data_IF_102734049832
#
_entry.id   IF_102734049832
#
_cell.length_a   1.000
_cell.length_b   1.000
_cell.length_c   1.000
_cell.angle_alpha   90.00
_cell.angle_beta   90.00
_cell.angle_gamma   90.00
#
_symmetry.space_group_name_H-M   'P 1'
#
loop_
_entity.id
_entity.type
_entity.pdbx_description
1 polymer ?
#
# COMPACT_ATOMS: atom_id res chain seq x y z
N UNK A 1 60.86 -21.80 -45.40
CA UNK A 1 59.94 -22.06 -45.27
C UNK A 1 59.94 -22.31 -43.37
N UNK A 2 60.58 -21.07 -42.68
CA UNK A 2 60.67 -21.25 -41.37
C UNK A 2 59.81 -19.64 -40.54
N UNK A 3 59.61 -19.10 -41.79
CA UNK A 3 58.77 -17.62 -41.28
C UNK A 3 57.26 -17.75 -41.27
N UNK A 4 56.29 -19.06 -41.84
CA UNK A 4 54.95 -19.38 -41.97
C UNK A 4 54.58 -19.63 -40.32
N UNK A 5 54.78 -20.44 -39.35
CA UNK A 5 54.66 -20.37 -37.92
C UNK A 5 54.50 -19.33 -37.36
N UNK A 6 55.44 -17.86 -37.30
CA UNK A 6 55.28 -17.16 -36.38
C UNK A 6 54.45 -16.16 -36.97
N UNK A 7 53.64 -16.36 -37.99
CA UNK A 7 52.75 -15.61 -38.06
C UNK A 7 51.37 -15.97 -37.31
N UNK A 8 51.00 -17.20 -36.69
CA UNK A 8 49.77 -17.50 -36.30
C UNK A 8 50.14 -16.87 -35.17
N UNK A 9 50.94 -16.74 -33.97
CA UNK A 9 50.14 -16.11 -32.68
C UNK A 9 50.10 -14.85 -32.63
N UNK A 10 50.82 -14.08 -33.80
CA UNK A 10 49.94 -12.49 -34.10
C UNK A 10 48.75 -12.64 -34.29
N UNK A 11 48.42 -13.42 -35.29
CA UNK A 11 46.80 -13.47 -36.04
C UNK A 11 45.91 -13.96 -34.43
N UNK A 12 45.98 -14.53 -33.69
CA UNK A 12 45.43 -14.89 -32.63
C UNK A 12 45.47 -13.55 -31.01
N UNK A 13 46.07 -13.27 -31.31
CA UNK A 13 46.37 -12.03 -30.11
C UNK A 13 45.45 -10.73 -31.03
N UNK A 14 45.68 -10.62 -32.24
CA UNK A 14 44.84 -9.68 -32.86
C UNK A 14 43.17 -9.72 -32.90
N UNK A 15 43.09 -11.31 -32.70
CA UNK A 15 41.11 -11.82 -31.89
C UNK A 15 41.00 -11.04 -30.82
N UNK A 16 41.92 -10.55 -29.58
CA UNK A 16 41.61 -10.66 -28.68
C UNK A 16 41.58 -8.95 -28.15
N UNK A 17 42.04 -8.39 -29.20
CA UNK A 17 41.81 -6.82 -29.13
C UNK A 17 40.94 -6.43 -29.25
N UNK A 18 39.80 -7.12 -30.23
CA UNK A 18 38.40 -6.92 -29.96
C UNK A 18 37.42 -6.95 -28.40
N UNK A 19 38.29 -7.55 -27.48
CA UNK A 19 37.21 -7.60 -26.56
C UNK A 19 37.21 -6.21 -25.31
N UNK A 20 38.45 -5.15 -25.85
CA UNK A 20 38.08 -3.65 -25.23
C UNK A 20 37.37 -2.46 -25.63
N UNK A 21 37.08 -3.13 -27.18
CA UNK A 21 36.22 -2.30 -27.66
C UNK A 21 35.10 -2.71 -27.32
N UNK A 22 34.46 -3.61 -27.26
CA UNK A 22 33.13 -3.81 -26.67
C UNK A 22 32.60 -3.14 -25.14
N UNK A 23 33.95 -3.52 -24.61
CA UNK A 23 33.69 -2.86 -22.85
C UNK A 23 33.50 -1.18 -23.55
N UNK A 24 34.34 -0.38 -24.11
CA UNK A 24 34.06 1.00 -24.14
C UNK A 24 32.65 1.52 -24.83
N UNK A 25 32.35 0.52 -25.95
CA UNK A 25 31.10 0.84 -26.33
C UNK A 25 29.91 1.03 -25.12
N UNK A 26 29.75 -0.42 -24.31
CA UNK A 26 29.10 -0.03 -23.32
C UNK A 26 29.21 0.86 -22.13
N UNK A 27 30.56 1.21 -22.02
CA UNK A 27 30.68 2.57 -21.07
C UNK A 27 30.10 3.49 -21.66
N UNK A 28 30.31 4.09 -22.92
CA UNK A 28 29.74 5.15 -23.58
C UNK A 28 28.25 5.14 -23.56
N UNK A 29 27.79 4.15 -23.92
CA UNK A 29 26.49 3.94 -24.02
C UNK A 29 25.78 3.95 -22.55
N UNK A 30 26.21 4.06 -21.32
CA UNK A 30 26.14 4.13 -20.10
C UNK A 30 26.06 5.74 -19.81
N UNK A 31 27.04 6.37 -19.90
CA UNK A 31 27.09 7.69 -19.83
C UNK A 31 26.09 8.30 -20.65
N UNK A 32 25.75 7.97 -22.17
CA UNK A 32 25.16 8.66 -23.23
C UNK A 32 23.65 8.41 -22.75
N UNK A 33 23.45 7.34 -21.89
CA UNK A 33 22.14 7.58 -21.32
C UNK A 33 21.92 8.46 -19.91
N UNK A 34 22.39 9.08 -19.71
CA UNK A 34 22.33 10.34 -18.81
C UNK A 34 21.79 11.02 -19.67
N UNK A 35 21.83 11.57 -20.58
CA UNK A 35 21.71 12.72 -21.38
C UNK A 35 20.28 12.42 -22.68
N UNK A 36 19.93 11.46 -22.46
CA UNK A 36 18.88 11.44 -23.14
C UNK A 36 17.19 11.54 -22.35
N UNK A 37 16.93 12.55 -22.14
CA UNK A 37 15.90 13.15 -21.32
C UNK A 37 14.42 12.79 -21.50
N UNK A 38 14.21 11.06 -21.23
CA UNK A 38 13.06 10.19 -21.12
C UNK A 38 13.42 10.45 -19.98
N UNK A 39 12.83 10.15 -19.08
CA UNK A 39 12.79 10.21 -17.44
C UNK A 39 12.40 9.40 -17.28
N UNK A 40 12.67 8.04 -17.63
CA UNK A 40 12.60 6.68 -16.96
C UNK A 40 12.14 7.10 -15.57
N UNK A 41 10.76 7.12 -15.07
CA UNK A 41 10.26 6.45 -13.61
C UNK A 41 11.48 5.43 -12.76
N UNK A 42 11.94 6.51 -12.13
CA UNK A 42 12.76 5.07 -10.83
C UNK A 42 12.85 4.07 -10.68
N UNK A 43 13.33 2.79 -10.20
CA UNK A 43 12.40 1.79 -9.41
C UNK A 43 11.19 2.36 -8.48
N UNK A 44 10.62 1.94 -8.05
CA UNK A 44 9.12 1.89 -7.44
C UNK A 44 9.08 0.93 -6.35
N UNK A 45 8.32 1.46 -4.68
CA UNK A 45 7.88 0.53 -4.28
C UNK A 45 6.39 0.51 -4.00
N UNK A 46 5.93 1.57 -4.48
CA UNK A 46 4.56 1.61 -4.32
C UNK A 46 4.14 3.16 -4.17
N UNK A 47 2.76 2.92 -4.32
CA UNK A 47 2.10 4.47 -4.48
C UNK A 47 1.20 5.07 -3.22
N UNK A 48 0.72 6.03 -3.04
CA UNK A 48 -0.53 6.67 -2.48
C UNK A 48 -1.08 7.72 -3.42
N UNK A 49 -2.45 7.15 -3.54
CA UNK A 49 -3.21 6.94 -4.91
C UNK A 49 -4.49 7.80 -4.01
N UNK A 50 -4.93 9.04 -4.74
CA UNK A 50 -6.56 9.45 -4.60
C UNK A 50 -6.29 10.23 -3.19
N UNK A 51 -8.10 10.03 -2.58
CA UNK A 51 -8.01 10.66 -1.64
C UNK A 51 -9.14 12.22 -2.03
N UNK A 52 -9.04 12.76 -0.85
CA UNK A 52 -9.71 14.03 -0.40
C UNK A 52 -8.54 15.17 -0.25
N UNK A 53 -8.06 16.48 -0.70
CA UNK A 53 -7.50 16.94 -0.49
C UNK A 53 -8.85 18.38 -0.38
N UNK A 54 -7.80 19.98 0.16
CA UNK A 54 -9.03 20.75 0.58
C UNK A 54 -9.92 21.83 -0.58
N UNK A 55 -9.74 21.26 -2.02
CA UNK A 55 -10.64 21.75 -3.05
C UNK A 55 -11.62 20.63 -3.38
N UNK A 56 -11.55 18.95 -2.74
CA UNK A 56 -12.32 18.19 -3.06
C UNK A 56 -11.63 16.35 -3.17
N UNK A 57 -12.41 15.85 -3.81
CA UNK A 57 -11.81 14.64 -3.98
C UNK A 57 -10.75 14.76 -5.57
N UNK A 58 -9.92 13.62 -5.75
CA UNK A 58 -8.69 14.42 -6.26
C UNK A 58 -8.56 12.83 -6.63
N UNK A 59 -7.67 12.50 -7.81
CA UNK A 59 -6.96 11.54 -8.08
C UNK A 59 -5.63 11.09 -8.22
N UNK A 60 -4.97 12.60 -7.57
CA UNK A 60 -3.35 12.64 -8.01
C UNK A 60 -2.90 11.57 -7.26
N UNK A 61 -1.42 11.06 -7.25
CA UNK A 61 -0.92 9.59 -6.39
C UNK A 61 0.13 10.44 -6.48
N UNK A 62 1.51 9.97 -5.70
CA UNK A 62 2.47 9.98 -5.50
C UNK A 62 3.00 8.56 -5.08
N UNK A 63 4.30 8.67 -5.37
CA UNK A 63 5.15 7.45 -5.73
C UNK A 63 5.74 7.46 -4.60
N UNK A 64 6.39 6.04 -4.22
CA UNK A 64 7.28 5.59 -3.47
C UNK A 64 8.55 5.22 -3.65
N UNK A 65 9.92 6.18 -3.48
CA UNK A 65 10.93 5.42 -3.96
C UNK A 65 11.64 3.80 -3.25
N UNK A 66 12.68 3.28 -3.26
CA UNK A 66 13.01 2.47 -3.00
C UNK A 66 13.98 2.47 -1.99
N UNK A 67 13.90 4.23 -0.80
CA UNK A 67 14.50 4.23 0.22
C UNK A 67 13.14 4.65 0.98
N UNK A 68 12.26 4.49 0.61
CA UNK A 68 10.64 5.35 1.08
C UNK A 68 10.58 6.80 1.23
N UNK A 69 11.10 7.22 0.34
CA UNK A 69 10.99 8.72 0.36
C UNK A 69 9.58 8.40 -0.81
N UNK A 70 8.34 10.05 -0.20
CA UNK A 70 7.09 9.97 -0.77
C UNK A 70 8.02 11.18 -1.89
N UNK A 71 7.62 10.65 -3.26
CA UNK A 71 7.90 11.51 -4.11
C UNK A 71 6.56 12.74 -4.91
N UNK A 72 6.88 13.70 -5.46
CA UNK A 72 6.27 14.81 -5.66
C UNK A 72 4.67 14.30 -6.72
N UNK A 73 3.84 14.77 -6.82
CA UNK A 73 2.57 14.80 -6.99
C UNK A 73 2.38 14.48 -8.95
N UNK A 74 1.88 13.52 -8.69
CA UNK A 74 1.73 12.97 -10.16
C UNK A 74 0.06 13.06 -10.83
N UNK A 75 0.13 13.02 -11.71
CA UNK A 75 -1.78 13.75 -11.83
C UNK A 75 -2.07 12.03 -12.68
N UNK A 76 -2.97 12.21 -11.70
CA UNK A 76 -3.89 10.78 -11.70
C UNK A 76 -4.86 10.27 -13.24
N UNK A 77 -4.96 9.10 -13.75
CA UNK A 77 -6.04 8.60 -13.77
C UNK A 77 -7.24 7.72 -13.68
N UNK A 78 -8.20 8.19 -14.47
CA UNK A 78 -9.52 7.53 -13.75
C UNK A 78 -10.21 8.60 -12.78
N UNK A 79 -11.70 7.93 -13.03
CA UNK A 79 -12.12 9.27 -12.01
C UNK A 79 -11.42 9.16 -10.33
N UNK A 80 -12.19 10.21 -9.76
CA UNK A 80 -11.33 10.95 -8.48
C UNK A 80 -12.30 10.27 -7.50
N UNK A 81 -11.78 9.95 -6.36
CA UNK A 81 -12.65 9.46 -5.66
C UNK A 81 -11.68 8.88 -4.03
N UNK A 82 -12.33 8.77 -3.09
CA UNK A 82 -12.30 8.82 -1.82
C UNK A 82 -12.93 7.32 -0.92
N UNK A 83 -12.18 7.45 0.15
CA UNK A 83 -12.67 5.77 0.80
C UNK A 83 -12.37 4.42 0.25
N UNK A 84 -11.59 4.57 -0.71
CA UNK A 84 -10.79 3.26 -1.30
C UNK A 84 -10.59 2.60 -0.80
N UNK A 85 -10.09 1.50 -1.55
CA UNK A 85 -9.14 0.49 -0.94
C UNK A 85 -7.92 0.07 -2.03
N UNK A 86 -6.69 -0.52 -1.59
CA UNK A 86 -5.55 -0.97 -2.61
C UNK A 86 -5.10 -2.07 -2.03
N UNK A 87 -4.61 -2.81 -2.92
CA UNK A 87 -3.70 -4.24 -2.61
C UNK A 87 -2.69 -4.56 -4.07
N UNK A 88 -1.67 -5.41 -3.49
CA UNK A 88 -0.98 -5.63 -4.49
C UNK A 88 -1.13 -7.00 -4.92
N UNK A 89 -1.41 -7.43 -6.02
CA UNK A 89 -1.20 -8.85 -6.60
C UNK A 89 -0.34 -9.34 -7.90
N UNK A 90 -0.21 -10.44 -8.58
CA UNK A 90 0.82 -10.90 -9.19
C UNK A 90 2.43 -10.56 -8.60
N UNK A 91 3.30 -10.29 -9.63
CA UNK A 91 4.88 -9.83 -9.78
C UNK A 91 4.78 -8.32 -9.65
N UNK A 92 4.46 -7.80 -8.56
CA UNK A 92 5.03 -5.89 -8.60
C UNK A 92 3.38 -5.62 -9.06
N UNK A 93 2.58 -5.97 -8.99
CA UNK A 93 1.01 -5.34 -9.88
C UNK A 93 0.18 -4.97 -8.78
N UNK A 94 -0.26 -3.59 -8.65
CA UNK A 94 -1.29 -3.39 -7.80
C UNK A 94 -2.77 -3.14 -8.35
N UNK A 95 -3.70 -2.90 -7.56
CA UNK A 95 -4.73 -2.01 -8.28
C UNK A 95 -5.44 -1.37 -6.63
N UNK A 96 -6.53 0.00 -7.21
CA UNK A 96 -6.58 0.29 -6.25
C UNK A 96 -8.77 0.34 -7.01
N UNK A 97 -9.62 -0.13 -5.61
CA UNK A 97 -10.77 -0.12 -5.77
C UNK A 97 -11.85 0.20 -5.17
N UNK A 98 -13.29 0.13 -5.32
CA UNK A 98 -13.89 1.20 -4.26
C UNK A 98 -13.94 2.25 -4.46
N UNK A 99 -14.68 2.93 -3.02
CA UNK A 99 -14.59 4.10 -2.44
C UNK A 99 -15.95 4.87 -2.70
N UNK A 100 -15.79 6.21 -2.92
CA UNK A 100 -17.03 7.34 -2.65
C UNK A 100 -16.39 8.46 -4.13
N UNK A 101 -17.31 8.66 -4.73
CA UNK A 101 -17.68 10.18 -5.59
C UNK A 101 -18.55 10.84 -5.04
N UNK A 102 -20.09 10.70 -5.35
CA UNK A 102 -21.10 11.01 -5.06
C UNK A 102 -21.83 10.78 -4.92
N UNK A 103 -21.40 9.12 -4.82
CA UNK A 103 -22.10 8.04 -4.14
C UNK A 103 -20.77 6.94 -3.92
N UNK A 104 -21.29 5.69 -3.34
CA UNK A 104 -20.75 4.84 -3.24
C UNK A 104 -20.17 4.12 -4.24
N UNK A 105 -18.88 3.37 -4.81
CA UNK A 105 -18.91 3.04 -6.13
C UNK A 105 -17.84 1.52 -6.27
N UNK A 106 -18.19 0.68 -6.77
CA UNK A 106 -17.02 -0.48 -7.40
C UNK A 106 -16.10 -0.62 -8.63
N UNK A 107 -16.04 0.44 -8.80
CA UNK A 107 -14.86 0.57 -10.13
C UNK A 107 -13.86 0.60 -9.80
N UNK A 108 -12.85 -0.13 -10.35
CA UNK A 108 -11.51 -0.46 -10.21
C UNK A 108 -10.03 -0.14 -11.25
N UNK A 109 -8.68 0.46 -10.62
CA UNK A 109 -7.99 0.91 -11.59
C UNK A 109 -6.96 0.04 -11.56
N UNK A 110 -5.89 -0.68 -12.25
CA UNK A 110 -5.03 -1.41 -12.27
C UNK A 110 -3.67 -0.83 -12.22
N UNK A 111 -2.92 -1.35 -11.78
CA UNK A 111 -1.49 -0.62 -11.66
C UNK A 111 -0.37 -1.18 -11.98
N UNK A 112 0.49 -0.96 -12.92
CA UNK A 112 1.66 -1.27 -13.47
C UNK A 112 2.53 -1.30 -12.45
N UNK A 113 3.98 -2.35 -12.87
CA UNK A 113 4.91 -2.36 -12.10
C UNK A 113 5.85 -0.87 -12.35
N UNK A 114 5.53 -0.18 -12.71
CA UNK A 114 6.10 1.34 -13.22
C UNK A 114 4.92 2.51 -12.16
N UNK A 115 3.87 1.75 -11.47
CA UNK A 115 3.24 2.55 -11.21
C UNK A 115 2.34 3.58 -11.69
N UNK A 116 1.98 3.25 -13.24
CA UNK A 116 1.21 3.80 -14.24
C UNK A 116 -0.07 3.13 -13.72
N UNK A 117 -0.79 4.41 -13.27
CA UNK A 117 -2.39 3.53 -13.57
C UNK A 117 -3.59 3.88 -14.67
N UNK A 118 -3.97 2.58 -14.96
CA UNK A 118 -4.29 2.34 -15.61
C UNK A 118 -6.35 3.30 -15.65
N UNK A 119 -6.89 3.54 -16.64
CA UNK A 119 -8.16 4.05 -16.59
C UNK A 119 -9.40 3.02 -15.65
N UNK A 120 -10.51 3.58 -15.68
CA UNK A 120 -11.71 2.75 -14.72
C UNK A 120 -11.56 1.52 -15.73
N UNK A 121 -12.08 -0.03 -14.73
CA UNK A 121 -11.95 -1.02 -14.92
C UNK A 121 -13.69 -1.04 -14.47
N UNK A 122 -14.57 -1.61 -14.95
CA UNK A 122 -16.29 -1.76 -14.79
C UNK A 122 -16.28 -2.43 -13.22
N UNK A 123 -17.32 -1.37 -12.20
CA UNK A 123 -17.33 -2.11 -10.88
C UNK A 123 -17.42 -3.61 -10.82
N UNK A 124 -16.86 -4.28 -9.94
CA UNK A 124 -17.21 -5.78 -9.48
C UNK A 124 -17.77 -6.00 -8.17
N UNK A 125 -19.31 -6.43 -7.61
CA UNK A 125 -19.32 -6.61 -6.59
C UNK A 125 -20.28 -5.52 -6.14
N UNK A 126 -20.16 -5.27 -4.55
CA UNK A 126 -21.66 -4.52 -4.34
C UNK A 126 -20.92 -3.12 -4.08
N UNK A 127 -21.11 -2.15 -4.30
CA UNK A 127 -20.67 -0.32 -4.25
C UNK A 127 -20.49 -0.24 -2.38
N UNK A 128 -19.38 0.07 -1.99
CA UNK A 128 -18.49 0.54 -0.71
C UNK A 128 -17.54 1.03 -1.00
N UNK A 129 -17.47 2.01 0.29
CA UNK A 129 -16.06 2.99 0.97
C UNK A 129 -15.65 2.28 2.40
N UNK A 130 -14.65 3.44 2.28
CA UNK A 130 -13.94 2.85 4.11
C UNK A 130 -13.81 1.06 4.27
N UNK A 131 -13.66 0.23 3.30
CA UNK A 131 -13.41 -1.03 3.23
C UNK A 131 -11.80 -1.47 3.47
N UNK A 132 -10.94 -2.45 4.06
CA UNK A 132 -9.67 -2.72 4.00
C UNK A 132 -9.48 -4.09 2.65
N UNK A 133 -8.21 -3.75 2.49
CA UNK A 133 -7.77 -4.31 1.01
C UNK A 133 -6.09 -4.81 2.05
N UNK A 134 -6.34 -5.76 1.40
CA UNK A 134 -4.52 -6.21 1.57
C UNK A 134 -4.62 -7.31 0.36
N UNK A 135 -2.73 -7.98 0.34
CA UNK A 135 -2.26 -9.34 0.04
C UNK A 135 -2.74 -10.41 0.53
N UNK A 136 -2.62 -11.65 -0.37
CA UNK A 136 -2.79 -12.78 0.43
C UNK A 136 -2.69 -13.70 -0.63
N UNK A 137 -1.93 -15.45 -0.40
CA UNK A 137 -1.34 -15.89 -1.21
C UNK A 137 -0.44 -15.79 -1.96
N UNK A 138 0.56 -14.95 -1.35
CA UNK A 138 1.73 -14.60 -2.15
C UNK A 138 1.55 -13.58 -3.49
N UNK A 139 0.36 -13.64 -4.07
CA UNK A 139 0.15 -13.03 -5.09
C UNK A 139 -1.10 -12.93 -5.56
N UNK A 140 -1.71 -13.01 -4.32
CA UNK A 140 -3.55 -12.11 -4.83
C UNK A 140 -3.73 -11.08 -4.09
N UNK A 141 -4.94 -10.63 -3.74
CA UNK A 141 -5.22 -9.60 -3.10
C UNK A 141 -6.86 -10.26 -2.77
N UNK A 142 -6.97 -9.12 -1.62
CA UNK A 142 -8.10 -9.02 -0.58
C UNK A 142 -9.01 -7.61 -0.77
N UNK A 143 -10.33 -7.53 -1.23
CA UNK A 143 -10.77 -6.20 -0.06
C UNK A 143 -12.15 -6.86 0.59
N UNK A 144 -12.46 -6.18 1.76
CA UNK A 144 -13.01 -7.28 2.60
C UNK A 144 -13.47 -5.62 3.22
N UNK A 145 -15.00 -6.14 4.07
CA UNK A 145 -15.80 -5.50 5.19
C UNK A 145 -16.15 -3.92 4.16
N UNK A 146 -16.08 -2.69 4.93
CA UNK A 146 -16.71 -1.68 4.79
C UNK A 146 -18.41 -0.86 4.76
N UNK A 147 -18.18 0.23 4.12
CA UNK A 147 -19.52 1.05 4.82
C UNK A 147 -20.50 1.00 3.11
N UNK A 148 -21.27 0.00 3.32
CA UNK A 148 -22.35 0.32 2.14
C UNK A 148 -23.51 1.57 2.20
N UNK A 149 -24.43 1.96 1.47
CA UNK A 149 -25.54 2.92 1.60
C UNK A 149 -26.20 2.47 2.96
N UNK A 150 -26.62 1.46 3.41
CA UNK A 150 -27.80 0.98 4.45
C UNK A 150 -27.02 0.50 5.75
N UNK A 151 -25.76 -0.37 5.62
CA UNK A 151 -25.13 -0.95 6.85
C UNK A 151 -23.87 -0.65 6.52
N UNK A 152 -23.09 -1.26 7.64
CA UNK A 152 -21.51 -1.73 7.78
C UNK A 152 -21.69 -3.33 7.30
N UNK A 153 -20.67 -3.91 6.28
CA UNK A 153 -20.69 -4.92 5.72
C UNK A 153 -19.22 -5.76 5.89
N UNK A 154 -19.58 -6.90 6.02
CA UNK A 154 -18.68 -8.13 6.77
C UNK A 154 -18.22 -8.99 5.14
N UNK A 155 -18.15 -8.50 4.24
CA UNK A 155 -18.13 -9.27 2.81
C UNK A 155 -16.76 -8.78 2.45
N UNK A 156 -16.32 -9.91 1.10
CA UNK A 156 -14.98 -10.03 0.97
C UNK A 156 -15.29 -9.56 -0.55
N UNK A 157 -14.18 -9.39 -1.02
CA UNK A 157 -13.68 -9.71 -2.99
C UNK A 157 -12.67 -10.54 -3.29
N UNK A 158 -12.41 -11.44 -3.70
CA UNK A 158 -10.98 -12.29 -3.70
C UNK A 158 -10.21 -11.56 -5.19
N UNK A 159 -8.87 -11.03 -5.28
CA UNK A 159 -8.68 -10.57 -6.29
C UNK A 159 -7.43 -11.61 -6.64
N UNK A 160 -7.80 -11.80 -8.14
CA UNK A 160 -6.60 -13.07 -8.78
C UNK A 160 -5.26 -12.49 -9.07
N UNK A 161 -4.49 -13.12 -9.71
CA UNK A 161 -2.91 -12.93 -9.59
C UNK A 161 -2.46 -12.02 -11.02
N UNK A 162 -3.85 -12.16 -11.76
CA UNK A 162 -4.42 -11.25 -12.90
C UNK A 162 -4.71 -10.13 -12.49
N UNK A 163 -5.13 -9.40 -11.30
CA UNK A 163 -6.21 -8.37 -11.35
C UNK A 163 -7.64 -8.25 -11.12
N UNK A 164 -7.77 -9.66 -11.30
CA UNK A 164 -9.53 -9.44 -11.91
C UNK A 164 -9.88 -9.73 -9.99
N UNK A 165 -10.77 -8.76 -10.09
CA UNK A 165 -11.77 -8.73 -8.71
C UNK A 165 -12.90 -9.68 -9.13
N UNK A 166 -13.29 -10.94 -8.24
CA UNK A 166 -14.58 -11.68 -8.05
C UNK A 166 -15.63 -10.94 -7.35
N UNK A 167 -16.44 -11.93 -7.72
CA UNK A 167 -18.14 -11.45 -6.68
C UNK A 167 -17.62 -11.28 -5.26
N UNK A 168 -19.07 -10.84 -5.00
CA UNK A 168 -19.14 -10.81 -3.52
C UNK A 168 -19.33 -12.51 -2.97
N UNK A 169 -18.26 -12.16 -1.90
CA UNK A 169 -18.11 -13.57 -0.69
C UNK A 169 -18.83 -13.30 0.37
N UNK A 170 -19.53 -13.87 1.06
CA UNK A 170 -20.45 -14.07 1.80
C UNK A 170 -19.76 -13.76 3.15
N UNK A 171 -20.18 -12.73 3.75
CA UNK A 171 -19.17 -11.74 4.54
C UNK A 171 -19.37 -12.90 6.18
N UNK A 172 -17.97 -13.00 6.77
CA UNK A 172 -17.79 -13.33 8.27
C UNK A 172 -17.92 -11.85 9.10
N UNK A 173 -17.96 -12.68 10.40
CA UNK A 173 -17.62 -11.69 11.39
C UNK A 173 -18.40 -10.27 11.56
N UNK A 174 -18.24 -9.34 12.67
CA UNK A 174 -18.72 -8.14 12.91
C UNK A 174 -18.14 -7.36 11.56
N UNK A 175 -20.12 -6.56 11.09
CA UNK A 175 -19.52 -5.44 9.86
C UNK A 175 -19.03 -4.69 10.73
N UNK A 176 -18.40 -3.84 9.83
CA UNK A 176 -17.52 -2.90 10.05
C UNK A 176 -16.71 -1.81 9.08
N UNK A 177 -16.57 -0.46 9.09
CA UNK A 177 -15.70 -0.05 8.73
C UNK A 177 -14.32 0.66 8.77
N UNK A 178 -13.32 1.29 7.60
CA UNK A 178 -12.60 1.81 8.43
C UNK A 178 -11.65 0.91 9.03
N UNK A 179 -11.62 -0.49 9.12
CA UNK A 179 -10.60 -1.02 9.52
C UNK A 179 -9.40 -1.01 9.26
N UNK A 180 -8.14 -1.02 9.86
CA UNK A 180 -6.69 -1.17 9.35
C UNK A 180 -6.71 -2.52 8.91
N UNK A 181 -5.47 -2.79 7.55
CA UNK A 181 -5.86 -4.08 6.80
C UNK A 181 -4.70 -4.01 6.37
N UNK A 182 -3.82 -5.40 6.44
CA UNK A 182 -2.52 -5.75 6.23
C UNK A 182 -2.02 -6.98 5.85
N UNK A 183 -1.41 -7.18 5.24
CA UNK A 183 -0.14 -8.40 5.00
C UNK A 183 0.58 -9.18 5.97
N UNK A 184 0.23 -10.50 6.04
CA UNK A 184 1.49 -10.41 6.93
C UNK A 184 1.78 -12.11 7.05
N UNK A 185 3.12 -12.45 7.42
CA UNK A 185 3.42 -13.98 7.42
C UNK A 185 3.32 -14.72 5.62
N UNK A 186 3.97 -13.44 4.94
CA UNK A 186 4.26 -13.57 3.69
C UNK A 186 3.26 -13.86 2.41
N UNK A 187 2.01 -14.59 3.12
CA UNK A 187 1.09 -15.65 2.34
C UNK A 187 -0.08 -15.65 2.98
N UNK A 188 -0.41 -14.45 3.88
CA UNK A 188 -1.84 -13.99 4.89
C UNK A 188 -1.77 -12.84 4.87
N UNK A 189 -3.38 -12.45 5.24
CA UNK A 189 -4.21 -11.34 5.54
C UNK A 189 -4.46 -11.15 6.92
N UNK A 190 -4.57 -9.61 7.28
CA UNK A 190 -5.48 -9.42 9.00
C UNK A 190 -6.23 -7.83 8.31
N UNK A 191 -7.32 -8.22 8.96
CA UNK A 191 -8.18 -6.93 9.33
C UNK A 191 -8.72 -6.75 10.46
N UNK A 192 -7.83 -5.41 10.87
CA UNK A 192 -8.16 -5.44 12.75
C UNK A 192 -8.88 -3.77 12.90
N UNK A 193 -9.62 -3.66 13.91
CA UNK A 193 -10.17 -2.45 14.17
C UNK A 193 -11.38 -2.14 13.44
N UNK A 194 -11.90 -1.00 13.03
CA UNK A 194 -12.96 -0.61 12.34
C UNK A 194 -13.90 0.12 13.39
N UNK A 195 -15.25 0.00 12.73
CA UNK A 195 -16.25 0.95 13.67
C UNK A 195 -17.42 0.35 13.01
N UNK A 196 -18.31 -0.48 14.32
CA UNK A 196 -19.24 -1.18 14.08
C UNK A 196 -20.61 -0.02 13.95
N UNK A 197 -20.40 0.99 14.61
CA UNK A 197 -21.86 1.85 14.23
C UNK A 197 -22.63 1.78 15.76
N UNK A 198 -23.60 2.73 15.75
CA UNK A 198 -23.79 2.71 17.16
C UNK A 198 -23.34 3.43 18.62
N UNK A 199 -23.16 4.59 18.31
CA UNK A 199 -22.27 5.36 19.78
C UNK A 199 -20.91 5.63 19.35
N UNK A 200 -20.07 5.46 20.33
CA UNK A 200 -18.60 4.92 20.38
C UNK A 200 -18.00 3.71 19.76
N UNK A 201 -18.74 2.98 19.03
CA UNK A 201 -19.26 1.73 18.40
C UNK A 201 -17.25 1.15 17.69
N UNK A 202 -16.52 1.97 17.72
CA UNK A 202 -14.82 1.32 17.69
C UNK A 202 -14.83 0.02 18.34
N UNK A 203 -14.24 -0.87 17.29
CA UNK A 203 -14.18 -2.49 17.80
C UNK A 203 -12.70 -2.78 17.39
N UNK A 204 -12.31 -3.71 18.50
CA UNK A 204 -11.04 -4.28 18.44
C UNK A 204 -10.76 -5.75 18.14
N UNK A 205 -11.40 -5.77 17.40
CA UNK A 205 -11.67 -7.22 17.02
C UNK A 205 -10.65 -7.04 15.47
N UNK A 206 -10.07 -8.33 15.27
CA UNK A 206 -9.74 -8.82 13.71
C UNK A 206 -9.98 -9.94 13.34
N UNK A 207 -9.94 -10.12 12.53
CA UNK A 207 -10.21 -11.33 11.17
C UNK A 207 -9.08 -11.54 10.67
N UNK A 208 -8.49 -13.02 10.75
CA UNK A 208 -7.46 -13.09 9.85
C UNK A 208 -7.86 -13.78 8.72
N UNK A 209 -6.92 -13.45 7.47
CA UNK A 209 -6.66 -14.11 5.94
C UNK A 209 -6.27 -15.02 5.95
N UNK A 210 -6.71 -16.33 5.54
CA UNK A 210 -5.47 -17.80 4.95
C UNK A 210 -5.15 -17.01 3.82
N UNK A 211 -4.10 -17.88 3.52
CA UNK A 211 -3.72 -18.05 2.18
C UNK A 211 -3.94 -18.20 0.92
N UNK A 212 -5.41 -18.95 1.37
CA UNK A 212 -6.63 -19.20 0.65
C UNK A 212 -7.29 -18.03 -0.03
N UNK A 213 -7.63 -16.94 1.11
CA UNK A 213 -8.55 -15.74 1.14
C UNK A 213 -9.81 -16.11 1.88
N UNK A 214 -9.38 -17.40 2.77
CA UNK A 214 -10.98 -17.29 3.83
C UNK A 214 -10.82 -16.35 4.94
N UNK A 215 -11.78 -15.57 5.05
CA UNK A 215 -11.88 -14.87 5.76
C UNK A 215 -12.25 -15.98 7.18
N UNK A 216 -11.38 -15.80 8.41
CA UNK A 216 -11.98 -16.08 10.08
C UNK A 216 -12.87 -15.33 10.36
N UNK A 217 -13.52 -16.15 11.57
CA UNK A 217 -14.13 -15.58 12.72
C UNK A 217 -13.61 -14.32 13.59
N UNK A 218 -14.17 -13.31 14.14
CA UNK A 218 -13.93 -12.82 15.03
C UNK A 218 -12.86 -13.07 15.85
N UNK A 219 -11.66 -12.63 16.38
CA UNK A 219 -10.86 -12.61 17.34
C UNK A 219 -10.71 -11.38 18.05
N UNK A 220 -11.05 -11.35 19.81
CA UNK A 220 -10.71 -9.81 20.26
C UNK A 220 -9.24 -9.97 20.62
N UNK A 221 -9.14 -8.74 20.21
CA UNK A 221 -7.62 -8.13 20.84
C UNK A 221 -7.07 -8.75 21.83
N UNK A 222 -5.72 -7.98 21.68
CA UNK A 222 -5.11 -8.51 23.16
C UNK A 222 -5.77 -7.19 24.37
N UNK A 223 -5.49 -7.78 25.78
CA UNK A 223 -5.76 -6.34 26.78
C UNK A 223 -4.56 -5.59 26.47
N UNK A 224 -5.08 -4.54 26.43
CA UNK A 224 -4.42 -3.02 26.77
C UNK A 224 -4.83 -2.07 25.01
N UNK A 225 -5.25 -2.87 24.09
CA UNK A 225 -5.42 -2.60 22.96
C UNK A 225 -6.71 -1.78 22.94
N UNK A 226 -6.48 -0.29 22.46
CA UNK A 226 -7.70 0.84 22.21
C UNK A 226 -8.23 0.25 21.21
N UNK A 227 -9.66 0.41 21.64
CA UNK A 227 -10.74 0.36 20.21
C UNK A 227 -10.64 2.19 19.61
N UNK A 228 -10.09 1.50 17.87
CA UNK A 228 -10.05 2.55 16.68
C UNK A 228 -10.18 1.94 15.75
N UNK A 229 -10.55 3.05 15.07
CA UNK A 229 -10.78 3.08 13.32
C UNK A 229 -9.58 3.97 12.65
N UNK A 230 -9.59 3.51 11.33
CA UNK A 230 -9.25 4.62 10.57
C UNK A 230 -7.89 4.70 10.98
N UNK A 231 -7.51 3.31 10.75
CA UNK A 231 -5.70 2.98 11.07
C UNK A 231 -5.27 2.93 9.68
N UNK A 232 -3.90 3.28 9.25
CA UNK A 232 -3.20 2.73 8.64
C UNK A 232 -2.61 1.43 8.89
N UNK A 233 -1.75 0.63 7.66
CA UNK A 233 -1.25 -0.82 8.18
C UNK A 233 -0.66 -1.01 6.98
N UNK A 234 0.74 -1.54 7.61
CA UNK A 234 2.25 -1.33 6.65
C UNK A 234 2.67 -2.76 7.08
N UNK A 235 3.55 -3.87 6.54
CA UNK A 235 4.73 -4.77 6.57
C UNK A 235 5.55 -4.45 6.94
N UNK A 236 6.46 -4.68 7.98
CA UNK A 236 7.75 -4.50 8.12
C UNK A 236 8.41 -5.80 8.48
N UNK A 237 9.87 -6.23 8.66
CA UNK A 237 10.41 -7.37 9.08
C UNK A 237 10.35 -8.27 7.99
N UNK A 238 9.80 -8.71 7.17
CA UNK A 238 9.81 -9.38 5.94
C UNK A 238 8.16 -10.37 5.99
N UNK A 239 7.97 -10.62 7.47
CA UNK A 239 6.91 -11.45 8.14
C UNK A 239 5.46 -10.66 8.77
N UNK A 240 6.18 -9.58 9.07
CA UNK A 240 5.51 -8.83 10.35
C UNK A 240 4.67 -8.22 9.37
N UNK A 241 3.47 -7.34 10.75
CA UNK A 241 3.10 -6.11 9.90
C UNK A 241 2.39 -4.78 11.19
N UNK A 242 2.27 -3.85 10.93
CA UNK A 242 2.28 -2.95 12.41
C UNK A 242 0.68 -2.00 11.64
N UNK A 243 -0.02 -1.93 12.79
CA UNK A 243 -1.14 -1.05 12.58
C UNK A 243 -1.28 -0.06 13.70
N UNK A 244 -0.80 1.40 12.40
CA UNK A 244 -0.61 2.66 13.15
C UNK A 244 -1.91 3.99 13.37
N UNK A 245 -1.85 4.79 14.37
CA UNK A 245 -2.50 5.81 14.54
C UNK A 245 -4.18 5.39 14.28
N UNK A 246 -4.69 6.26 14.01
CA UNK A 246 -6.17 6.18 14.19
C UNK A 246 -7.10 7.20 15.06
N UNK A 247 -8.64 7.16 14.55
CA UNK A 247 -9.66 7.58 15.53
C UNK A 247 -9.89 6.67 16.58
N UNK A 248 -10.06 7.61 17.69
CA UNK A 248 -10.82 6.71 18.68
C UNK A 248 -12.54 7.62 19.14
N UNK A 249 -12.98 6.64 19.57
CA UNK A 249 -14.47 7.15 20.06
C UNK A 249 -15.41 8.23 19.20
N UNK A 250 -16.42 9.25 19.56
CA UNK A 250 -16.85 10.16 18.96
C UNK A 250 -15.94 11.17 18.45
N UNK A 251 -15.75 11.60 17.37
CA UNK A 251 -15.01 12.63 16.82
C UNK A 251 -14.25 13.80 17.66
N UNK A 252 -12.67 13.24 17.30
CA UNK A 252 -12.19 14.59 17.73
C UNK A 252 -10.39 13.99 18.82
N UNK A 253 -10.73 12.49 18.71
CA UNK A 253 -9.82 11.84 19.62
C UNK A 253 -9.00 11.24 18.46
N UNK A 254 -7.39 11.33 18.17
CA UNK A 254 -6.79 10.42 17.45
C UNK A 254 -5.78 10.23 18.65
N UNK A 255 -5.44 8.64 18.30
CA UNK A 255 -4.51 7.55 18.86
C UNK A 255 -2.79 7.79 18.56
N UNK A 256 -2.33 7.94 19.40
CA UNK A 256 -0.93 7.49 18.46
C UNK A 256 -0.12 6.23 18.86
N UNK A 257 -1.13 5.29 19.26
CA UNK A 257 -0.74 4.32 19.17
C UNK A 257 -0.58 3.30 18.31
N UNK A 258 0.07 2.31 18.36
CA UNK A 258 0.22 1.34 17.35
C UNK A 258 0.37 -0.40 18.12
N UNK A 259 -0.14 -1.37 16.70
CA UNK A 259 -0.19 -2.42 17.49
C UNK A 259 0.82 -3.36 16.57
N UNK A 260 1.81 -3.61 17.01
CA UNK A 260 2.79 -4.93 16.14
C UNK A 260 1.51 -5.74 15.91
N UNK A 261 2.15 -6.47 14.66
CA UNK A 261 1.33 -7.94 14.17
C UNK A 261 2.35 -8.84 14.32
N UNK A 262 2.64 -9.99 14.71
CA UNK A 262 3.55 -11.13 14.13
C UNK A 262 3.50 -11.69 13.24
N UNK A 263 4.33 -12.74 12.74
CA UNK A 263 4.27 -13.88 11.55
C UNK A 263 3.38 -15.19 11.52
N UNK A 264 2.53 -14.99 12.77
CA UNK A 264 1.85 -15.81 13.07
C UNK A 264 0.00 -15.04 13.11
N UNK A 265 -0.08 -13.78 13.35
CA UNK A 265 -0.89 -12.71 12.72
C UNK A 265 -1.84 -12.66 14.26
N UNK A 266 -0.88 -12.85 15.19
CA UNK A 266 -1.48 -12.05 16.72
C UNK A 266 -0.85 -10.42 16.78
N UNK A 267 -2.31 -10.06 17.22
CA UNK A 267 -2.28 -8.41 17.55
C UNK A 267 -1.50 -8.00 18.93
N UNK A 268 -0.58 -7.73 18.89
CA UNK A 268 0.19 -7.02 20.45
C UNK A 268 -1.21 -6.32 21.02
N UNK A 269 -0.31 -5.69 22.08
CA UNK A 269 -0.51 -4.80 23.18
C UNK A 269 -0.72 -3.25 22.43
N UNK A 270 -1.39 -2.37 23.01
CA UNK A 270 -0.68 -0.99 22.22
C UNK A 270 0.77 -0.88 22.49
N UNK A 271 1.16 -0.28 21.55
CA UNK A 271 2.92 0.44 21.81
C UNK A 271 2.51 1.96 21.26
N UNK A 272 3.03 2.58 22.01
CA UNK A 272 3.39 4.28 21.95
C UNK A 272 3.94 5.06 21.24
N UNK A 273 3.91 5.37 19.83
CA UNK A 273 4.68 5.79 19.05
C UNK A 273 5.04 7.14 18.62
N UNK A 274 5.78 7.57 18.00
CA UNK A 274 6.22 9.19 17.73
C UNK A 274 5.78 10.51 16.53
N UNK A 275 5.64 11.16 16.25
CA UNK A 275 5.25 12.02 15.80
C UNK A 275 3.71 12.44 15.58
N UNK A 276 2.91 13.00 14.67
CA UNK A 276 1.75 13.94 14.69
C UNK A 276 0.32 13.33 14.70
N UNK A 277 -0.30 13.04 15.73
CA UNK A 277 -1.69 12.85 15.20
C UNK A 277 -2.28 12.63 14.67
N UNK A 278 -2.86 11.69 13.76
CA UNK A 278 -3.85 11.78 12.92
C UNK A 278 -4.57 10.31 12.47
N UNK A 279 -5.22 10.63 11.74
CA UNK A 279 -6.23 9.53 10.92
C UNK A 279 -6.46 8.97 10.06
N UNK A 280 -6.16 7.86 9.41
CA UNK A 280 -6.19 7.36 7.49
C UNK A 280 -7.36 6.72 7.57
N UNK A 281 -8.32 6.95 6.41
CA UNK A 281 -9.47 6.52 6.04
C UNK A 281 -9.18 6.38 4.88
N UNK A 282 -8.39 4.45 5.00
CA UNK A 282 -8.59 3.75 3.97
C UNK A 282 -7.33 3.51 3.41
N UNK A 283 -6.50 4.39 4.07
CA UNK A 283 -4.81 4.30 4.03
C UNK A 283 -3.98 2.91 4.16
N UNK A 284 -3.21 2.30 3.86
CA UNK A 284 -2.33 1.28 4.00
C UNK A 284 -1.20 2.20 4.04
N UNK A 285 -0.21 2.00 4.39
CA UNK A 285 1.39 2.29 4.10
C UNK A 285 2.00 1.34 2.89
N UNK A 286 3.08 1.71 2.40
CA UNK A 286 3.96 1.03 1.47
C UNK A 286 4.99 0.52 1.99
N UNK A 287 4.99 -0.99 1.67
CA UNK A 287 6.52 -1.51 1.77
C UNK A 287 7.56 -0.62 0.82
N UNK A 288 8.83 -0.56 1.48
CA UNK A 288 10.22 -0.29 1.18
C UNK A 288 10.97 -1.15 1.19
N UNK A 289 12.50 -1.04 0.49
CA UNK A 289 13.31 -1.82 0.70
C UNK A 289 12.76 -3.19 1.39
N UNK A 290 12.58 -4.14 0.93
CA UNK A 290 12.58 -5.36 1.88
C UNK A 290 11.49 -5.73 2.99
N UNK A 291 12.05 -4.85 3.36
CA UNK A 291 11.08 -5.39 5.22
C UNK A 291 11.05 -4.11 5.89
N UNK A 292 10.77 -2.74 5.28
CA UNK A 292 10.67 -1.62 5.89
C UNK A 292 9.21 -1.47 4.98
N UNK A 293 9.10 -0.16 6.04
CA UNK A 293 7.31 0.91 5.37
C UNK A 293 7.49 1.98 5.78
N UNK A 294 6.63 2.77 5.26
CA UNK A 294 6.74 3.86 4.80
C UNK A 294 4.84 4.76 5.05
N UNK A 295 4.29 5.24 6.15
CA UNK A 295 3.14 5.87 6.24
C UNK A 295 3.04 7.01 6.04
N UNK A 296 1.84 7.69 4.95
CA UNK A 296 1.70 8.95 4.91
C UNK A 296 0.55 9.49 4.47
N UNK A 297 0.15 10.91 4.80
CA UNK A 297 -1.04 11.77 4.34
C UNK A 297 -1.49 11.47 5.71
N UNK A 298 -2.90 12.08 5.27
CA UNK A 298 -4.13 11.94 6.68
C UNK A 298 -4.54 12.99 6.93
N UNK A 299 -5.73 13.08 8.10
CA UNK A 299 -6.12 14.21 8.42
C UNK A 299 -5.33 13.97 10.55
N UNK A 300 -5.38 15.68 10.63
CA UNK A 300 -4.53 15.96 12.17
C UNK A 300 -5.59 16.04 12.52
N UNK A 301 -6.43 15.01 13.64
CA UNK A 301 -7.85 15.23 14.66
C UNK A 301 -8.29 16.79 15.28
N UNK A 302 -7.03 17.37 15.69
CA UNK A 302 -6.87 18.74 15.88
C UNK A 302 -7.21 19.97 14.61
N UNK A 303 -8.49 20.17 15.04
CA UNK A 303 -8.86 20.83 13.81
C UNK A 303 -9.43 20.45 12.59
N UNK A 304 -9.02 19.00 12.37
CA UNK A 304 -9.51 18.45 10.97
C UNK A 304 -8.91 18.85 9.96
N UNK A 305 -6.96 19.13 9.88
CA UNK A 305 -6.05 19.40 9.02
C UNK A 305 -5.66 18.25 8.20
N UNK A 306 -5.63 18.41 6.97
CA UNK A 306 -5.00 17.68 6.26
C UNK A 306 -4.09 17.66 5.99
N UNK A 307 -2.79 16.29 5.77
CA UNK A 307 -1.63 16.54 6.21
C UNK A 307 -1.32 15.50 4.63
N UNK A 308 0.21 16.30 4.60
CA UNK A 308 1.17 15.01 3.51
C UNK A 308 2.25 14.66 4.42
N UNK A 309 2.44 15.05 5.80
CA UNK A 309 3.57 14.40 6.71
C UNK A 309 3.79 12.93 6.51
N UNK A 310 5.48 11.97 6.09
CA UNK A 310 5.54 10.49 6.24
C UNK A 310 6.12 10.51 7.27
N UNK A 311 6.21 8.85 7.65
CA UNK A 311 6.80 8.60 8.89
C UNK A 311 7.52 6.91 8.10
N UNK A 312 8.74 6.71 8.48
CA UNK A 312 9.03 5.51 7.90
C UNK A 312 9.07 4.47 9.24
N UNK A 313 8.68 3.63 9.05
CA UNK A 313 8.79 1.95 9.72
C UNK A 313 9.52 1.18 9.90
N UNK A 314 10.45 1.17 10.80
CA UNK A 314 11.93 0.30 10.23
C UNK A 314 11.48 -1.45 10.66
N UNK A 315 12.49 -1.90 9.94
CA UNK A 315 12.18 -3.55 10.06
C UNK A 315 12.11 -4.24 11.59
N UNK A 316 12.28 -3.61 13.02
CA UNK A 316 11.62 -4.24 13.72
C UNK A 316 10.39 -3.16 14.36
N UNK A 317 9.92 -3.10 13.29
CA UNK A 317 8.51 -2.04 13.59
C UNK A 317 8.50 -0.60 14.64
N UNK A 318 9.64 -0.13 14.42
CA UNK A 318 9.61 1.38 15.19
C UNK A 318 9.36 2.40 14.33
N UNK A 319 8.23 3.06 14.57
CA UNK A 319 7.61 4.03 13.94
C UNK A 319 8.85 5.91 13.95
N UNK A 320 9.30 6.10 12.95
CA UNK A 320 10.37 7.27 13.13
C UNK A 320 9.60 8.45 13.42
N UNK A 321 10.00 9.67 13.98
CA UNK A 321 9.82 10.96 13.89
C UNK A 321 9.02 11.29 12.48
N UNK A 322 8.33 12.46 12.16
CA UNK A 322 7.70 13.09 11.11
C UNK A 322 8.52 13.52 10.24
N UNK A 323 8.81 13.21 8.89
CA UNK A 323 9.53 13.40 7.72
C UNK A 323 8.31 14.77 6.82
N UNK A 324 9.43 15.91 6.41
CA UNK A 324 8.20 16.77 6.09
C UNK A 324 7.28 16.23 4.47
N UNK A 325 6.40 17.09 4.39
CA UNK A 325 5.50 16.38 3.48
C UNK A 325 5.77 16.95 2.12
N UNK A 326 5.53 15.85 1.27
CA UNK A 326 5.76 16.20 0.14
C UNK A 326 4.27 16.01 -0.99
N UNK A 327 4.34 16.73 -1.65
CA UNK A 327 2.90 17.06 -2.44
C UNK A 327 1.71 17.57 -2.22
N UNK A 328 0.17 16.96 -2.73
CA UNK A 328 -1.02 17.91 -1.94
C UNK A 328 -1.41 16.88 -0.71
N UNK A 329 -1.87 17.51 0.17
CA UNK A 329 -2.16 17.43 1.94
C UNK A 329 -3.55 17.08 1.38
N UNK A 330 -3.52 15.95 1.71
CA UNK A 330 -5.47 15.07 1.25
C UNK A 330 -5.08 13.93 2.90
N UNK A 331 -6.25 13.47 2.70
CA UNK A 331 -6.68 12.04 3.63
C UNK A 331 -7.55 11.08 2.87
N UNK A 332 -7.64 9.98 2.97
CA UNK A 332 -8.45 9.28 2.45
C UNK A 332 -7.67 8.38 1.40
N UNK A 333 -6.58 8.78 1.25
CA UNK A 333 -5.62 8.58 0.23
C UNK A 333 -5.45 6.75 0.30
N UNK A 334 -5.80 5.99 -0.79
CA UNK A 334 -5.14 4.60 -0.57
C UNK A 334 -3.75 4.15 -1.03
N UNK A 335 -3.17 2.91 -0.69
CA UNK A 335 -2.04 2.47 -1.14
C UNK A 335 -1.94 1.76 -1.32
N UNK A 336 -0.51 1.13 -2.18
CA UNK A 336 -0.33 -0.39 -2.15
C UNK A 336 1.15 -0.52 -2.56
N UNK A 337 1.74 -1.62 -2.04
CA UNK A 337 3.41 -1.80 -2.70
C UNK A 337 2.98 -2.31 -3.98
N UNK A 338 4.11 -1.84 -5.37
CA UNK A 338 4.42 -2.00 -6.93
C UNK A 338 5.47 -2.16 -7.44
N UNK A 339 6.08 -2.76 -8.10
CA UNK A 339 7.25 -2.56 -8.64
C UNK A 339 8.25 -3.29 -8.57
N UNK A 340 8.50 -4.05 -7.30
CA UNK A 340 9.51 -5.32 -6.84
C UNK A 340 9.25 -6.20 -7.11
#
# INVERSE_FOLDING_TARGET
MKDLYNLLPLMAEGKNSKKPQNRGKSFGYQVLGFGSGGGGLGPLHGLFLMGQDNSGITNVNNRVSPTGVVEDDVAGVGTARTMGAATSYGSGLALTAYGYTTSYVSMSNLIDIKGIVATDTVGVGTARGKLGGCSYGGDKGIFSYGQGVVNNLSMSNLVSNTGVIGTDVTGVGTGRYAPGSVGYGTDKGIVAFGHIGGGPGSSAVSNLISSSGVVATDTSAAAGTNVCRERGGVTYGGDKAIIVYGASGSYGGCQLDSNLISSSGVVAANVTQVGTLRAFFGGQGVPYDTDKGVIAFGEICSGYVKTNISNLVSNTGVVASDTAGVGTSRYNATSAGCGV
#
